data_IF_270078482146
#
_entry.id   IF_270078482146
#
_cell.length_a   1.000
_cell.length_b   1.000
_cell.length_c   1.000
_cell.angle_alpha   90.00
_cell.angle_beta   90.00
_cell.angle_gamma   90.00
#
_symmetry.space_group_name_H-M   'P 1'
#
loop_
_entity.id
_entity.type
_entity.pdbx_description
1 polymer ?
#
# COMPACT_ATOMS: atom_id res chain seq x y z
N UNK A 1 9.21 28.80 -4.49
CA UNK A 1 8.52 27.92 -4.16
C UNK A 1 8.69 26.56 -4.71
N UNK A 2 8.69 25.53 -3.28
CA UNK A 2 9.47 23.51 -3.71
C UNK A 2 8.33 23.75 -4.60
N UNK A 3 8.46 23.52 -5.53
CA UNK A 3 7.71 22.65 -6.73
C UNK A 3 7.73 21.03 -6.26
N UNK A 4 6.10 20.28 -5.80
CA UNK A 4 5.77 19.86 -4.89
C UNK A 4 5.77 18.70 -6.22
N UNK A 5 6.77 17.06 -6.21
CA UNK A 5 7.10 16.28 -7.25
C UNK A 5 5.97 15.20 -8.02
N UNK A 6 5.75 15.10 -9.15
CA UNK A 6 4.32 14.50 -9.30
C UNK A 6 4.34 12.63 -8.54
N UNK A 7 5.73 12.35 -7.84
CA UNK A 7 5.30 11.32 -6.84
C UNK A 7 4.33 11.63 -5.82
N UNK A 8 4.70 12.56 -5.61
CA UNK A 8 3.94 13.12 -3.89
C UNK A 8 2.89 13.68 -4.01
N UNK A 9 2.10 14.48 -5.50
CA UNK A 9 1.34 14.63 -5.59
C UNK A 9 0.15 13.61 -5.98
N UNK A 10 0.51 12.34 -6.53
CA UNK A 10 0.26 10.75 -6.35
C UNK A 10 -0.08 10.61 -5.10
N UNK A 11 1.07 10.12 -4.32
CA UNK A 11 0.67 9.62 -3.05
C UNK A 11 -0.35 10.53 -2.35
N UNK A 12 -0.23 12.05 -2.32
CA UNK A 12 -1.20 12.31 -1.57
C UNK A 12 -2.86 12.14 -2.44
N UNK A 13 -2.72 11.77 -3.87
CA UNK A 13 -4.11 11.55 -4.32
C UNK A 13 -4.12 10.25 -3.63
N UNK A 14 -3.68 9.19 -3.90
CA UNK A 14 -4.13 8.05 -3.60
C UNK A 14 -4.35 7.67 -2.26
N UNK A 15 -3.58 8.66 -0.78
CA UNK A 15 -3.92 8.79 0.49
C UNK A 15 -5.20 9.01 0.73
N UNK A 16 -6.01 10.53 -0.28
CA UNK A 16 -7.37 11.27 -0.11
C UNK A 16 -8.72 10.24 -0.64
N UNK A 17 -8.24 8.87 -1.58
CA UNK A 17 -8.39 7.71 -1.84
C UNK A 17 -8.96 7.26 -1.40
N UNK A 18 -7.74 6.74 -0.57
CA UNK A 18 -8.19 5.20 0.72
C UNK A 18 -9.33 6.39 1.95
N UNK A 19 -8.78 7.53 2.48
CA UNK A 19 -9.83 7.68 2.83
C UNK A 19 -10.84 7.95 3.22
N UNK A 20 -11.63 8.47 2.01
CA UNK A 20 -13.07 8.31 1.46
C UNK A 20 -13.75 6.96 1.27
N UNK A 21 -12.67 6.15 1.10
CA UNK A 21 -13.27 4.53 1.23
C UNK A 21 -12.90 3.90 2.12
N UNK A 22 -12.21 4.70 3.40
CA UNK A 22 -12.41 4.13 4.73
C UNK A 22 -13.26 4.67 5.94
N UNK A 23 -14.46 4.58 6.04
CA UNK A 23 -15.64 5.41 7.13
C UNK A 23 -15.27 5.57 8.10
N UNK A 24 -13.99 4.55 8.86
CA UNK A 24 -12.83 4.35 10.35
C UNK A 24 -11.93 5.28 9.71
N UNK A 25 -11.79 5.94 9.36
CA UNK A 25 -9.89 6.37 8.58
C UNK A 25 -10.41 7.09 10.65
N UNK A 26 -8.89 7.97 10.86
CA UNK A 26 -8.61 8.23 12.37
C UNK A 26 -9.20 9.64 12.03
N UNK A 27 -9.78 10.91 12.76
CA UNK A 27 -9.16 12.16 12.66
C UNK A 27 -8.43 12.48 13.05
N UNK A 28 -7.49 13.35 12.49
CA UNK A 28 -6.51 14.12 12.74
C UNK A 28 -5.72 14.80 11.80
N UNK A 29 -4.57 15.51 11.89
CA UNK A 29 -3.95 16.32 11.10
C UNK A 29 -3.04 15.15 10.46
N UNK A 30 -2.96 15.28 9.03
CA UNK A 30 -2.18 14.77 8.32
C UNK A 30 -1.32 15.61 8.31
N UNK A 31 0.45 14.70 7.96
CA UNK A 31 1.93 15.82 7.79
C UNK A 31 2.85 14.92 6.74
N UNK A 32 2.77 14.86 6.39
CA UNK A 32 4.21 14.11 5.22
C UNK A 32 5.50 13.78 5.93
N UNK A 33 5.77 12.54 5.53
CA UNK A 33 6.94 12.35 5.95
C UNK A 33 7.39 11.88 5.13
N UNK A 34 9.57 11.44 5.61
CA UNK A 34 10.47 10.56 4.44
C UNK A 34 10.05 8.95 4.83
N UNK A 35 9.22 9.01 6.45
CA UNK A 35 9.55 7.09 6.25
C UNK A 35 8.87 7.30 8.24
N UNK A 36 7.41 7.08 8.21
CA UNK A 36 6.82 6.73 6.82
C UNK A 36 6.18 7.95 5.84
N UNK A 37 5.85 7.19 4.55
CA UNK A 37 5.70 8.40 3.68
C UNK A 37 3.96 9.45 4.35
N UNK A 38 3.42 9.07 5.42
CA UNK A 38 2.45 10.32 6.42
C UNK A 38 2.50 9.70 7.62
N UNK A 39 1.91 10.68 8.37
CA UNK A 39 1.89 11.21 9.91
C UNK A 39 0.48 11.08 10.03
N UNK A 40 -0.24 10.90 11.20
CA UNK A 40 -1.99 11.04 11.24
C UNK A 40 -1.61 11.42 12.54
N UNK A 41 -1.77 12.74 12.55
CA UNK A 41 -2.14 13.14 14.32
C UNK A 41 -3.08 13.34 14.95
N UNK A 42 -3.50 11.93 15.62
CA UNK A 42 -4.94 12.09 15.92
C UNK A 42 -5.24 12.48 17.64
N UNK A 43 -3.55 12.59 18.31
CA UNK A 43 -3.79 13.77 19.77
C UNK A 43 -2.81 14.32 19.46
N UNK A 44 -2.47 14.89 20.97
CA UNK A 44 -0.25 15.46 21.05
C UNK A 44 0.54 14.21 21.55
N UNK A 45 -0.19 12.80 21.88
CA UNK A 45 0.37 11.81 22.35
C UNK A 45 0.27 10.39 21.27
N UNK A 46 -0.20 10.56 20.24
CA UNK A 46 -0.93 9.43 19.25
C UNK A 46 -0.78 9.85 18.25
N UNK A 47 -0.02 8.90 17.13
CA UNK A 47 0.27 9.49 15.64
C UNK A 47 0.20 7.91 15.05
N UNK A 48 -0.37 8.07 13.82
CA UNK A 48 -0.44 6.93 13.57
C UNK A 48 0.56 6.88 11.86
N UNK A 49 1.53 6.42 11.30
CA UNK A 49 2.41 6.28 10.31
C UNK A 49 1.36 5.07 9.31
N UNK A 50 1.24 6.04 7.88
CA UNK A 50 0.83 5.18 6.73
C UNK A 50 2.10 5.01 5.71
N UNK A 51 2.66 4.00 5.33
CA UNK A 51 3.60 3.56 4.66
C UNK A 51 2.52 3.70 3.09
N UNK A 52 2.96 3.82 2.10
CA UNK A 52 2.29 3.23 0.89
C UNK A 52 3.01 2.92 -0.08
N UNK A 53 3.06 1.85 -0.27
CA UNK A 53 3.60 1.22 -1.79
C UNK A 53 2.70 1.05 -2.62
N UNK A 54 3.26 1.16 -3.86
CA UNK A 54 2.66 0.72 -5.45
C UNK A 54 2.88 -0.61 -5.84
N UNK A 55 1.39 -1.29 -5.56
CA UNK A 55 1.85 -2.64 -6.16
C UNK A 55 1.61 -2.70 -8.06
N UNK A 56 3.02 -3.03 -8.90
CA UNK A 56 2.76 -3.15 -9.80
C UNK A 56 3.13 -4.48 -10.58
N UNK A 57 2.42 -4.46 -11.78
CA UNK A 57 2.30 -5.74 -12.46
C UNK A 57 3.56 -6.93 -12.77
N UNK A 58 4.78 -5.83 -12.50
CA UNK A 58 6.25 -6.52 -13.19
C UNK A 58 6.75 -6.88 -11.87
N UNK A 59 6.25 -6.86 -10.44
CA UNK A 59 6.73 -7.39 -9.34
C UNK A 59 6.05 -8.83 -9.04
N UNK A 60 5.40 -9.67 -10.21
CA UNK A 60 4.66 -10.80 -10.24
C UNK A 60 5.54 -11.84 -10.84
N UNK A 61 6.23 -11.06 -12.41
CA UNK A 61 7.09 -11.89 -13.15
C UNK A 61 8.78 -12.20 -12.52
N UNK A 62 8.84 -13.74 -13.12
CA UNK A 62 10.38 -14.06 -13.12
C UNK A 62 10.91 -13.09 -13.93
N UNK A 63 12.17 -12.72 -14.04
CA UNK A 63 13.20 -12.71 -15.05
C UNK A 63 13.28 -12.86 -16.31
N UNK A 64 13.32 -14.41 -16.53
CA UNK A 64 12.94 -15.31 -17.29
C UNK A 64 11.10 -15.18 -18.31
N UNK A 65 10.39 -14.33 -17.49
CA UNK A 65 9.10 -13.76 -17.33
C UNK A 65 8.99 -12.84 -18.29
N UNK A 66 9.74 -12.15 -17.97
CA UNK A 66 9.88 -10.44 -18.58
C UNK A 66 9.70 -10.63 -19.85
N UNK A 67 10.97 -11.51 -20.17
CA UNK A 67 11.54 -11.75 -21.88
C UNK A 67 10.65 -12.58 -22.69
N UNK A 68 9.50 -12.98 -22.49
CA UNK A 68 8.78 -13.29 -23.39
C UNK A 68 7.89 -12.54 -24.19
N UNK A 69 7.79 -12.81 -25.58
CA UNK A 69 6.59 -12.44 -26.28
C UNK A 69 5.37 -13.18 -26.09
N UNK A 70 4.06 -12.85 -25.77
CA UNK A 70 3.21 -13.74 -25.42
C UNK A 70 2.26 -13.95 -24.10
N UNK A 71 2.87 -13.27 -22.73
CA UNK A 71 2.60 -13.21 -21.58
C UNK A 71 1.42 -12.66 -21.49
N UNK A 72 0.36 -13.07 -20.40
CA UNK A 72 -1.17 -12.86 -20.18
C UNK A 72 -1.30 -11.61 -19.79
N UNK A 73 -1.86 -10.92 -20.18
CA UNK A 73 -2.35 -9.21 -20.10
C UNK A 73 -2.88 -9.49 -18.60
N UNK A 74 -3.43 -10.73 -18.33
CA UNK A 74 -3.87 -10.38 -16.75
C UNK A 74 -3.36 -11.45 -16.03
N UNK A 75 -2.77 -10.74 -14.97
CA UNK A 75 -1.83 -11.63 -13.55
C UNK A 75 -2.77 -11.60 -12.70
N UNK A 76 -3.25 -12.92 -12.05
CA UNK A 76 -3.78 -13.56 -10.56
C UNK A 76 -3.26 -12.79 -9.26
N UNK A 77 -3.31 -12.28 -8.26
CA UNK A 77 -2.42 -11.74 -7.19
C UNK A 77 -2.54 -13.09 -6.32
N UNK A 78 -1.38 -13.53 -5.66
CA UNK A 78 -0.82 -14.50 -4.91
C UNK A 78 -0.51 -13.86 -3.88
N UNK A 79 -0.91 -14.94 -2.66
CA UNK A 79 -1.11 -14.51 -1.29
C UNK A 79 0.77 -14.67 -0.99
N UNK A 80 1.15 -15.22 -1.77
CA UNK A 80 2.93 -15.46 -1.42
C UNK A 80 3.50 -13.94 -1.81
N UNK A 81 3.18 -13.12 -2.63
CA UNK A 81 3.98 -12.17 -3.63
C UNK A 81 3.56 -10.99 -2.42
N UNK A 82 2.29 -11.24 -1.91
CA UNK A 82 1.43 -9.90 -1.20
C UNK A 82 2.31 -10.13 0.20
N UNK A 83 2.43 -11.51 0.95
CA UNK A 83 3.43 -11.40 1.82
C UNK A 83 4.99 -11.18 1.94
N UNK A 84 5.31 -11.78 0.79
CA UNK A 84 6.92 -11.03 0.41
C UNK A 84 6.61 -9.32 0.18
N UNK A 85 5.81 -8.87 -0.18
CA UNK A 85 5.79 -7.89 -0.42
C UNK A 85 5.81 -6.93 1.03
N UNK A 86 4.58 -7.50 1.97
CA UNK A 86 4.73 -7.07 3.32
C UNK A 86 5.78 -7.28 4.01
N UNK A 87 6.44 -8.27 4.04
CA UNK A 87 7.91 -8.55 4.57
C UNK A 87 8.71 -7.86 4.49
N UNK A 88 8.92 -7.41 3.33
CA UNK A 88 10.16 -6.39 2.69
C UNK A 88 10.16 -4.75 3.16
N UNK A 89 8.47 -4.85 3.56
CA UNK A 89 8.50 -3.56 4.26
C UNK A 89 8.32 -3.40 6.09
N UNK A 90 8.31 -4.16 6.32
CA UNK A 90 8.23 -4.68 7.49
C UNK A 90 9.66 -4.54 8.41
N UNK A 91 10.85 -5.03 7.51
CA UNK A 91 12.10 -4.51 7.75
C UNK A 91 12.18 -2.82 8.12
N UNK A 92 11.28 -1.76 7.95
CA UNK A 92 11.52 -0.48 8.34
C UNK A 92 10.69 -0.34 9.82
N UNK A 93 10.11 -0.92 10.11
CA UNK A 93 9.28 -1.24 11.31
C UNK A 93 10.25 -0.57 12.15
N UNK A 94 11.38 -1.05 12.54
CA UNK A 94 11.84 -0.57 13.96
C UNK A 94 12.45 1.16 13.72
N UNK A 95 12.48 1.45 12.61
CA UNK A 95 12.54 3.30 12.62
C UNK A 95 11.64 3.43 12.72
N UNK A 96 10.08 3.03 12.46
CA UNK A 96 8.96 4.15 12.87
C UNK A 96 8.43 3.88 13.98
N UNK A 97 9.06 2.99 15.04
CA UNK A 97 8.58 3.12 16.61
C UNK A 97 9.56 3.73 17.05
N UNK A 98 10.73 3.97 16.73
CA UNK A 98 11.08 4.95 17.32
C UNK A 98 11.00 6.21 17.20
N UNK A 99 10.30 6.96 16.20
CA UNK A 99 9.81 8.29 16.40
C UNK A 99 8.06 7.67 17.09
N UNK A 100 8.04 7.01 17.94
CA UNK A 100 7.12 6.90 19.14
C UNK A 100 5.25 7.22 17.87
N UNK A 101 5.57 6.26 17.13
CA UNK A 101 4.33 5.94 16.53
C UNK A 101 3.78 5.06 17.05
N UNK A 102 2.27 5.08 17.70
CA UNK A 102 1.51 4.16 18.03
C UNK A 102 0.67 2.72 17.30
N UNK A 103 0.84 3.00 16.12
CA UNK A 103 0.41 2.14 14.92
C UNK A 103 1.07 2.90 14.00
N UNK A 104 1.25 1.61 13.03
CA UNK A 104 1.74 1.58 11.51
C UNK A 104 0.96 1.15 10.52
N UNK A 105 0.24 1.66 9.59
CA UNK A 105 -0.62 1.16 8.65
C UNK A 105 0.48 0.79 7.60
N UNK A 106 0.16 -0.03 6.44
CA UNK A 106 0.39 0.04 5.39
C UNK A 106 -0.65 -0.10 4.11
N UNK A 107 -0.47 0.73 3.38
CA UNK A 107 -2.00 1.24 2.22
C UNK A 107 -0.94 0.41 1.01
N UNK A 108 -0.97 -0.70 0.25
CA UNK A 108 -0.95 -1.15 -0.78
C UNK A 108 -1.65 -0.73 -2.09
N UNK A 109 -1.14 0.05 -3.19
CA UNK A 109 -2.03 0.37 -4.28
C UNK A 109 -1.60 -0.19 -5.49
N UNK A 110 -2.75 -0.64 -6.09
CA UNK A 110 -2.40 -1.02 -7.19
C UNK A 110 -2.97 -0.19 -8.31
N UNK A 111 -1.59 0.27 -9.00
CA UNK A 111 -1.31 1.03 -9.90
C UNK A 111 -1.47 0.67 -11.35
N UNK A 112 -2.34 1.06 -12.45
CA UNK A 112 -2.24 0.79 -13.53
C UNK A 112 -0.75 0.62 -13.98
N UNK A 113 -0.79 -0.73 -15.36
CA UNK A 113 0.63 -0.98 -15.37
C UNK A 113 0.76 -0.34 -17.28
N UNK A 114 1.90 0.53 -17.53
CA UNK A 114 2.34 1.24 -18.84
C UNK A 114 1.97 0.19 -19.91
N UNK A 115 2.49 -1.45 -19.58
CA UNK A 115 1.96 -2.49 -20.12
C UNK A 115 0.90 -2.86 -20.66
N UNK A 116 -0.17 -2.22 -19.78
CA UNK A 116 -1.41 -2.41 -20.00
C UNK A 116 -1.80 -3.94 -19.43
N UNK A 117 -1.22 -4.16 -18.81
CA UNK A 117 -0.97 -5.72 -17.84
C UNK A 117 -2.20 -5.49 -16.30
N UNK A 118 -3.32 -5.78 -16.08
CA UNK A 118 -3.80 -5.76 -15.29
C UNK A 118 -4.04 -7.44 -14.30
N UNK A 119 -4.04 -6.24 -12.51
CA UNK A 119 -4.07 -7.60 -11.75
C UNK A 119 -5.37 -7.65 -11.24
N UNK A 120 -5.76 -9.47 -11.35
CA UNK A 120 -6.99 -9.81 -11.07
C UNK A 120 -6.81 -10.17 -9.21
N UNK A 121 -8.06 -9.43 -8.72
CA UNK A 121 -8.03 -9.62 -6.98
C UNK A 121 -8.92 -11.07 -7.62
N UNK A 122 -8.38 -11.76 -6.40
CA UNK A 122 -8.82 -12.79 -5.80
C UNK A 122 -10.23 -12.97 -5.08
N UNK A 123 -11.41 -13.23 -5.00
CA UNK A 123 -12.31 -12.79 -4.43
C UNK A 123 -12.62 -13.76 -3.17
N UNK A 124 -11.24 -14.35 -2.90
CA UNK A 124 -10.63 -15.19 -1.29
C UNK A 124 -9.81 -14.66 -0.53
N UNK A 125 -9.42 -13.09 -0.88
CA UNK A 125 -8.88 -12.30 -0.14
C UNK A 125 -8.27 -12.47 1.14
N UNK A 126 -9.80 -12.01 1.57
CA UNK A 126 -9.99 -12.02 3.14
C UNK A 126 -9.80 -13.84 3.92
N UNK A 127 -9.55 -14.54 3.32
CA UNK A 127 -9.35 -16.36 3.45
C UNK A 127 -7.81 -16.45 3.76
N UNK A 128 -6.63 -15.33 2.96
CA UNK A 128 -5.65 -15.52 3.51
C UNK A 128 -5.18 -15.06 4.98
N UNK A 129 -4.24 -16.07 5.65
CA UNK A 129 -3.75 -16.19 6.72
C UNK A 129 -2.22 -14.83 6.81
N UNK A 130 -2.72 -13.76 6.39
CA UNK A 130 -1.79 -12.94 6.26
C UNK A 130 -1.30 -12.63 7.74
N UNK A 131 0.09 -12.96 8.45
CA UNK A 131 0.44 -12.29 9.48
C UNK A 131 1.87 -11.58 9.36
N UNK A 132 0.98 -10.09 9.70
CA UNK A 132 2.04 -9.08 10.07
C UNK A 132 2.22 -8.31 11.32
N UNK A 133 3.35 -7.60 11.63
CA UNK A 133 3.93 -6.70 12.65
C UNK A 133 2.87 -5.04 11.91
N UNK A 134 2.45 -5.11 11.18
CA UNK A 134 1.95 -3.72 10.82
C UNK A 134 0.68 -4.01 11.48
N UNK A 135 0.04 -2.87 12.04
CA UNK A 135 -1.37 -2.64 12.78
C UNK A 135 -2.49 -3.06 12.06
N UNK A 136 -2.42 -2.25 10.57
CA UNK A 136 -3.22 -2.48 9.73
C UNK A 136 -2.92 -2.41 8.10
N UNK A 137 -3.14 -2.93 7.36
CA UNK A 137 -2.87 -3.30 5.99
C UNK A 137 -3.95 -3.61 4.95
N UNK A 138 -4.07 -2.17 4.29
CA UNK A 138 -5.13 -2.51 3.28
C UNK A 138 -4.54 -2.71 1.49
N UNK A 139 -5.59 -3.02 0.78
CA UNK A 139 -5.07 -2.78 -0.49
C UNK A 139 -6.06 -1.99 -1.14
N UNK A 140 -5.63 -1.08 -1.52
CA UNK A 140 -6.47 -0.42 -2.61
C UNK A 140 -6.25 -0.38 -4.58
N UNK A 141 -7.40 -0.94 -4.88
CA UNK A 141 -7.59 -0.49 -6.46
C UNK A 141 -7.77 0.80 -7.05
N UNK A 142 -7.37 1.61 -7.22
CA UNK A 142 -6.85 2.32 -7.62
C UNK A 142 -7.92 2.66 -8.82
N UNK A 143 -7.72 1.91 -9.67
CA UNK A 143 -8.39 2.40 -10.84
C UNK A 143 -9.92 2.02 -10.45
N UNK A 144 -10.50 0.64 -9.92
CA UNK A 144 -11.54 0.36 -9.73
C UNK A 144 -12.57 1.05 -8.40
N UNK A 145 -11.75 1.97 -7.99
CA UNK A 145 -12.10 2.82 -6.37
C UNK A 145 -12.49 2.15 -5.48
N UNK A 146 -11.66 0.80 -5.07
CA UNK A 146 -12.16 -0.06 -4.26
C UNK A 146 -11.34 -0.63 -3.18
N UNK A 147 -11.61 -0.83 -2.00
CA UNK A 147 -10.79 -0.94 -0.73
C UNK A 147 -10.66 -2.07 -0.16
N UNK A 148 -9.66 -2.84 -0.08
CA UNK A 148 -9.51 -4.60 0.65
C UNK A 148 -8.92 -4.16 2.00
N UNK A 149 -9.68 -4.43 3.47
CA UNK A 149 -9.20 -4.50 4.47
C UNK A 149 -8.12 -6.23 4.45
N UNK A 150 -7.15 -6.25 4.79
CA UNK A 150 -6.32 -7.30 4.55
C UNK A 150 -6.06 -7.90 6.41
N UNK A 151 -5.71 -6.97 7.13
CA UNK A 151 -4.90 -7.10 8.11
C UNK A 151 -6.06 -5.35 8.54
N UNK A 152 -7.15 -5.92 9.43
CA UNK A 152 -7.98 -5.10 10.39
C UNK A 152 -7.96 -5.28 12.58
#
# INVERSE_FOLDING_TARGET
MNDISAKEKLERQQLNQFIALYPDFPKGKIVRNESPDFIVKTSRKSAIGIEITRLMPHYFLSEQQHMQIGLPKFERLKSATLIDLILMKEAKLPLYFANHLKQVWLLIVIVPSPSGRKIILPSNMSDWQIKSKFDKIFLLNAEKNHLECLIC
#
